data_IF_604928775418
#
_entry.id   IF_604928775418
#
_cell.length_a   1.000
_cell.length_b   1.000
_cell.length_c   1.000
_cell.angle_alpha   90.00
_cell.angle_beta   90.00
_cell.angle_gamma   90.00
#
_symmetry.space_group_name_H-M   'P 1'
#
loop_
_entity.id
_entity.type
_entity.pdbx_description
1 polymer ?
#
# COMPACT_ATOMS: atom_id res chain seq x y z
N UNK A 1 -4.71 -12.53 5.54
CA UNK A 1 -4.60 -13.29 5.11
C UNK A 1 -5.09 -14.10 4.01
N UNK A 2 -4.13 -14.68 3.52
CA UNK A 2 -4.95 -15.11 1.83
C UNK A 2 -5.97 -15.97 2.22
N UNK A 3 -7.11 -15.63 1.23
CA UNK A 3 -8.10 -16.76 1.52
C UNK A 3 -8.46 -17.89 0.86
N UNK A 4 -6.92 -17.95 -0.03
CA UNK A 4 -6.95 -19.41 -0.82
C UNK A 4 -6.03 -19.20 -1.25
N UNK A 5 -4.62 -20.57 -1.76
CA UNK A 5 -3.67 -21.15 -2.53
C UNK A 5 -3.42 -19.83 -3.76
N UNK A 6 -4.30 -19.68 -4.77
CA UNK A 6 -4.07 -18.34 -5.85
C UNK A 6 -4.01 -17.47 -5.16
N UNK A 7 -4.77 -16.65 -4.52
CA UNK A 7 -4.64 -15.25 -4.01
C UNK A 7 -3.14 -15.26 -3.01
N UNK A 8 -2.55 -16.41 -2.40
CA UNK A 8 -1.40 -16.43 -2.23
C UNK A 8 -0.41 -16.69 -3.21
N UNK A 9 -0.20 -17.36 -4.25
CA UNK A 9 0.55 -16.91 -5.44
C UNK A 9 0.64 -15.60 -5.89
N UNK A 10 -0.57 -14.77 -6.43
CA UNK A 10 -0.61 -13.58 -6.45
C UNK A 10 -0.18 -12.16 -5.69
N UNK A 11 -0.27 -12.66 -4.29
CA UNK A 11 0.66 -11.68 -3.08
C UNK A 11 1.75 -11.78 -3.37
N UNK A 12 2.26 -13.10 -3.53
CA UNK A 12 3.92 -13.46 -3.51
C UNK A 12 4.62 -12.65 -5.04
N UNK A 13 3.65 -13.06 -6.30
CA UNK A 13 3.86 -12.25 -7.51
C UNK A 13 4.26 -10.43 -7.44
N UNK A 14 3.07 -9.65 -6.56
CA UNK A 14 2.77 -8.87 -7.10
C UNK A 14 3.94 -8.25 -5.49
N UNK A 15 4.27 -8.73 -4.55
CA UNK A 15 5.32 -8.34 -3.55
C UNK A 15 6.48 -8.62 -4.07
N UNK A 16 6.86 -9.27 -4.56
CA UNK A 16 8.01 -9.45 -5.04
C UNK A 16 8.44 -8.77 -6.25
N UNK A 17 7.50 -8.27 -7.44
CA UNK A 17 7.47 -7.51 -8.44
C UNK A 17 7.81 -6.19 -7.89
N UNK A 18 6.94 -5.72 -6.78
CA UNK A 18 7.50 -4.30 -6.27
C UNK A 18 8.68 -3.96 -5.36
N UNK A 19 8.98 -5.28 -4.35
CA UNK A 19 10.13 -5.49 -3.75
C UNK A 19 11.40 -5.24 -5.14
N UNK A 20 11.38 -5.79 -6.46
CA UNK A 20 12.33 -5.27 -7.27
C UNK A 20 12.25 -4.25 -8.05
N UNK A 21 11.24 -3.46 -8.02
CA UNK A 21 10.66 -2.27 -8.81
C UNK A 21 11.22 -1.20 -7.56
N UNK A 22 11.74 -1.86 -6.20
CA UNK A 22 12.13 -0.74 -5.15
C UNK A 22 13.19 -0.79 -4.38
N UNK A 23 13.96 -1.56 -5.45
CA UNK A 23 15.12 -2.75 -4.86
C UNK A 23 16.25 -1.74 -4.38
N UNK A 24 16.14 -0.56 -5.02
CA UNK A 24 17.32 0.71 -4.95
C UNK A 24 17.00 1.40 -4.31
N UNK A 25 15.53 1.72 -3.52
CA UNK A 25 15.60 2.70 -2.51
C UNK A 25 14.81 2.01 -1.46
N UNK A 26 16.64 2.30 -0.21
CA UNK A 26 16.57 1.49 0.98
C UNK A 26 15.30 2.09 1.85
N UNK A 27 15.02 3.63 1.97
CA UNK A 27 13.49 4.29 2.86
C UNK A 27 12.18 3.48 1.89
N UNK A 28 12.33 2.29 1.28
CA UNK A 28 10.97 1.51 0.69
C UNK A 28 11.15 0.69 1.40
N UNK A 29 9.51 -0.02 2.00
CA UNK A 29 8.99 -1.15 2.73
C UNK A 29 7.84 -1.69 2.07
N UNK A 30 8.51 -2.60 1.45
CA UNK A 30 7.14 -3.82 0.96
C UNK A 30 6.81 -4.58 1.66
N UNK A 31 5.58 -4.91 1.87
CA UNK A 31 5.09 -6.71 2.32
C UNK A 31 3.40 -6.79 1.48
N UNK A 32 3.78 -8.17 1.60
CA UNK A 32 2.08 -8.80 1.83
C UNK A 32 1.76 -9.60 2.70
N UNK A 33 0.12 -9.65 2.53
CA UNK A 33 -0.69 -10.16 3.59
C UNK A 33 -0.20 -10.08 5.08
N UNK A 34 0.18 -8.77 5.09
CA UNK A 34 0.79 -8.16 6.62
C UNK A 34 -0.25 -6.76 7.33
N UNK A 35 -0.56 -7.34 8.64
CA UNK A 35 -1.59 -6.34 9.73
C UNK A 35 -1.06 -5.10 9.33
N UNK A 36 -2.24 -3.85 8.73
CA UNK A 36 -2.17 -2.52 9.23
C UNK A 36 -2.99 -2.61 9.84
N UNK A 37 -2.09 -1.05 10.82
CA UNK A 37 -3.13 -0.40 11.81
C UNK A 37 -3.11 0.97 11.37
N UNK A 38 -4.16 1.44 11.04
CA UNK A 38 -4.16 3.01 10.14
C UNK A 38 -4.27 4.08 11.38
N UNK A 39 -4.76 3.45 12.42
CA UNK A 39 -5.33 4.53 13.76
C UNK A 39 -4.86 4.14 14.91
N UNK A 40 -3.97 5.06 15.37
CA UNK A 40 -3.56 4.89 16.78
C UNK A 40 -4.78 5.21 17.34
N UNK A 41 -4.25 4.22 19.05
CA UNK A 41 -4.98 3.84 20.05
C UNK A 41 -6.45 3.15 19.79
N UNK A 42 -6.99 2.86 18.22
CA UNK A 42 -8.07 1.92 17.93
C UNK A 42 -7.81 0.82 16.83
N UNK A 43 -7.11 -0.12 17.64
CA UNK A 43 -6.56 -1.90 17.02
C UNK A 43 -7.59 -2.39 16.23
N UNK A 44 -8.82 -2.11 16.92
CA UNK A 44 -10.06 -2.71 16.27
C UNK A 44 -9.85 -2.19 14.94
N UNK A 45 -9.27 -1.16 14.40
CA UNK A 45 -9.32 -0.75 13.30
C UNK A 45 -8.34 -1.44 12.53
N UNK A 46 -8.62 -2.34 11.90
CA UNK A 46 -7.39 -2.44 10.84
C UNK A 46 -7.58 -3.57 9.79
N UNK A 47 -6.78 -3.58 8.61
CA UNK A 47 -6.99 -4.48 7.49
C UNK A 47 -5.51 -5.43 7.23
N UNK A 48 -5.70 -6.14 6.50
CA UNK A 48 -4.74 -6.92 5.64
C UNK A 48 -4.80 -6.93 4.88
N UNK A 49 -3.94 -5.58 3.77
CA UNK A 49 -3.44 -5.76 2.55
C UNK A 49 -3.24 -6.79 2.26
N UNK A 50 -3.43 -7.18 0.70
CA UNK A 50 -2.41 -8.40 0.13
C UNK A 50 -1.10 -7.98 0.06
N UNK A 51 -1.04 -6.73 -0.78
CA UNK A 51 0.19 -6.05 -0.63
C UNK A 51 0.17 -4.70 0.03
N UNK A 52 1.73 -4.27 0.03
CA UNK A 52 1.12 -2.84 0.65
C UNK A 52 2.91 -2.33 0.18
N UNK A 53 3.17 -0.85 0.11
CA UNK A 53 4.55 0.09 -0.38
C UNK A 53 4.54 0.68 0.78
N UNK A 54 5.32 0.92 1.96
CA UNK A 54 5.69 2.31 2.55
C UNK A 54 6.80 2.89 2.34
N UNK A 55 6.79 4.72 1.76
CA UNK A 55 7.88 5.04 1.80
C UNK A 55 8.33 5.49 2.88
N UNK A 56 9.65 5.94 2.85
CA UNK A 56 10.31 6.83 4.34
C UNK A 56 10.32 5.39 4.89
N UNK A 57 9.64 4.31 5.77
CA UNK A 57 10.51 2.99 5.87
C UNK A 57 11.16 2.26 5.56
N UNK A 58 12.33 1.86 6.26
CA UNK A 58 13.34 0.95 5.54
C UNK A 58 12.67 -0.49 6.00
N UNK A 59 13.29 -1.39 4.80
CA UNK A 59 13.08 -2.51 5.01
C UNK A 59 13.44 -3.17 6.47
N UNK A 60 12.68 -4.97 6.67
CA UNK A 60 12.72 -5.12 8.03
C UNK A 60 11.28 -5.99 8.07
N UNK A 61 12.00 -7.09 8.93
CA UNK A 61 11.30 -7.59 9.58
C UNK A 61 10.32 -7.58 10.74
N UNK A 62 8.98 -7.32 10.58
CA UNK A 62 8.14 -7.19 11.45
C UNK A 62 6.43 -7.65 11.58
N UNK A 63 5.93 -8.35 12.61
CA UNK A 63 4.40 -8.79 12.64
C UNK A 63 3.27 -7.47 12.20
N UNK A 64 3.45 -6.35 11.91
CA UNK A 64 2.23 -5.40 11.70
C UNK A 64 3.25 -4.08 11.15
N UNK A 65 2.19 -3.62 10.42
CA UNK A 65 2.54 -2.20 9.99
C UNK A 65 1.76 -1.67 10.65
N UNK A 66 1.84 -0.17 11.64
CA UNK A 66 1.31 0.74 12.28
C UNK A 66 1.60 2.09 11.68
N UNK A 67 0.19 2.94 11.44
CA UNK A 67 0.84 3.81 10.84
C UNK A 67 -0.88 5.01 11.71
N UNK A 68 0.32 5.87 12.07
CA UNK A 68 -0.50 6.94 12.83
C UNK A 68 -1.45 7.46 11.98
N UNK A 69 -2.15 8.27 13.05
CA UNK A 69 -3.56 9.09 13.30
C UNK A 69 -3.81 9.80 11.53
N UNK A 70 -4.88 9.19 11.16
CA UNK A 70 -5.63 10.02 10.11
C UNK A 70 -5.35 12.06 9.74
N UNK A 71 -5.84 12.52 10.94
CA UNK A 71 -5.21 13.76 11.43
C UNK A 71 -3.92 14.03 11.10
N UNK A 72 -2.63 13.36 10.97
CA UNK A 72 -1.60 13.32 11.37
C UNK A 72 -0.98 12.99 9.38
N UNK A 73 -0.57 14.04 8.94
CA UNK A 73 -0.84 14.13 7.56
C UNK A 73 0.91 13.94 7.50
N UNK A 74 1.57 14.70 8.29
CA UNK A 74 3.25 14.65 9.04
C UNK A 74 3.39 13.56 9.93
N UNK A 75 4.32 12.66 9.79
CA UNK A 75 4.75 11.91 11.39
C UNK A 75 6.08 11.71 11.48
N UNK A 76 6.88 11.73 12.14
CA UNK A 76 8.50 11.16 12.20
C UNK A 76 8.17 9.44 12.26
N UNK A 77 8.57 9.32 11.82
CA UNK A 77 8.70 7.38 12.06
C UNK A 77 9.98 7.00 13.52
N UNK A 78 9.22 6.60 14.33
CA UNK A 78 9.86 6.28 15.74
C UNK A 78 10.89 5.16 15.69
N UNK A 79 10.72 4.40 14.14
CA UNK A 79 11.86 3.32 14.20
C UNK A 79 13.14 3.99 13.61
N UNK A 80 12.81 5.07 12.54
CA UNK A 80 14.05 5.16 11.47
C UNK A 80 13.78 7.26 11.44
N UNK A 81 13.51 7.23 12.20
CA UNK A 81 13.54 9.05 12.22
C UNK A 81 12.94 9.72 10.77
N UNK A 82 12.54 8.85 9.94
CA UNK A 82 12.09 9.71 8.93
C UNK A 82 10.86 10.27 8.55
N UNK A 83 10.67 11.72 8.21
CA UNK A 83 9.09 11.99 8.10
C UNK A 83 8.71 11.92 6.93
N UNK A 84 7.18 11.11 7.41
CA UNK A 84 6.75 10.65 6.49
C UNK A 84 5.37 11.24 5.97
N UNK A 85 4.62 11.78 4.49
CA UNK A 85 3.23 12.26 4.66
C UNK A 85 2.66 11.45 3.84
N UNK A 86 1.19 11.17 4.79
CA UNK A 86 0.32 10.36 4.30
C UNK A 86 -0.37 10.32 3.49
N UNK A 87 -0.69 11.32 2.29
CA UNK A 87 -1.45 11.70 0.70
C UNK A 87 -0.42 10.99 -0.17
N UNK A 88 0.87 11.51 -0.02
CA UNK A 88 1.95 11.55 -0.47
C UNK A 88 2.26 9.55 -1.01
N UNK A 89 2.32 9.11 0.68
CA UNK A 89 2.30 7.70 0.64
C UNK A 89 1.66 6.89 -0.12
N UNK A 90 0.34 7.16 -0.11
CA UNK A 90 -0.79 7.08 -0.70
C UNK A 90 -1.03 6.85 -2.64
N UNK A 91 -0.53 7.90 -2.88
CA UNK A 91 -0.38 8.02 -4.17
C UNK A 91 0.72 7.35 -4.92
N UNK A 92 1.96 7.16 -4.22
CA UNK A 92 2.83 6.28 -4.45
C UNK A 92 2.50 5.56 -4.32
N UNK A 93 1.95 4.53 -3.24
CA UNK A 93 1.29 2.99 -3.54
C UNK A 93 0.41 2.92 -4.18
N UNK A 94 -1.05 3.84 -5.28
CA UNK A 94 -1.58 3.33 -6.25
C UNK A 94 -0.84 3.53 -7.60
N UNK A 95 0.11 4.32 -7.82
CA UNK A 95 1.46 4.61 -8.54
C UNK A 95 1.98 3.32 -8.94
N UNK A 96 2.53 2.98 -7.68
CA UNK A 96 3.45 1.14 -7.50
C UNK A 96 3.06 0.24 -8.16
N UNK A 97 1.09 -0.12 -7.33
CA UNK A 97 0.50 -1.11 -7.84
C UNK A 97 0.05 -0.83 -9.23
N UNK A 98 0.18 0.65 -10.30
CA UNK A 98 -0.30 0.42 -11.29
C UNK A 98 0.83 0.29 -11.90
N UNK A 99 1.94 0.42 -11.71
CA UNK A 99 3.26 0.20 -12.71
C UNK A 99 3.73 -1.41 -12.67
N UNK A 100 3.48 -2.11 -11.22
CA UNK A 100 3.36 -3.94 -11.22
C UNK A 100 2.13 -4.25 -11.98
N UNK A 101 1.09 -4.22 -12.00
CA UNK A 101 -0.08 -4.65 -12.90
C UNK A 101 0.45 -4.13 -14.58
N UNK A 102 0.92 -3.41 -14.42
CA UNK A 102 1.16 -3.01 -16.30
C UNK A 102 2.77 -4.00 -16.82
N UNK A 103 3.67 -4.16 -15.84
CA UNK A 103 4.66 -4.37 -15.93
C UNK A 103 4.48 -6.25 -16.32
N UNK A 104 3.76 -6.83 -15.55
CA UNK A 104 2.61 -7.94 -15.35
C UNK A 104 2.07 -8.08 -16.68
N UNK A 105 1.41 -7.21 -17.70
CA UNK A 105 0.90 -7.15 -18.72
C UNK A 105 -0.61 -7.45 -18.59
N UNK A 106 -0.77 -7.03 -17.51
CA UNK A 106 -2.55 -6.91 -17.00
C UNK A 106 -3.23 -6.19 -17.17
N UNK A 107 -4.34 -6.10 -18.22
CA UNK A 107 -5.45 -5.12 -18.73
C UNK A 107 -6.50 -4.86 -17.29
N UNK A 108 -5.85 -3.21 -16.56
CA UNK A 108 -6.41 -2.53 -15.45
C UNK A 108 -7.79 -2.04 -16.75
N UNK A 109 -9.12 -2.53 -15.78
CA UNK A 109 -10.11 -2.82 -16.62
C UNK A 109 -10.59 -0.79 -16.37
N UNK A 110 -10.68 0.07 -16.73
CA UNK A 110 -11.09 1.52 -16.50
C UNK A 110 -12.58 1.39 -16.50
N UNK A 111 -13.11 1.06 -15.14
CA UNK A 111 -14.73 1.51 -15.21
C UNK A 111 -15.09 2.95 -15.13
N UNK A 112 -14.79 3.70 -16.72
CA UNK A 112 -15.22 4.55 -16.64
C UNK A 112 -16.28 5.17 -15.93
N UNK A 113 -16.29 5.23 -14.63
CA UNK A 113 -17.35 5.83 -13.95
C UNK A 113 -18.07 7.14 -15.14
N UNK A 114 -19.47 6.63 -15.42
CA UNK A 114 -20.12 7.50 -16.15
C UNK A 114 -20.87 8.90 -14.86
N UNK A 115 -20.17 10.27 -14.74
CA UNK A 115 -20.57 10.77 -14.03
C UNK A 115 -22.29 10.87 -14.91
N UNK A 116 -23.61 10.25 -13.97
CA UNK A 116 -24.61 10.83 -14.83
C UNK A 116 -24.99 12.27 -14.22
N UNK A 117 -24.58 13.19 -15.64
CA UNK A 117 -24.74 14.43 -15.47
C UNK A 117 -26.56 14.21 -15.70
N UNK A 118 -27.12 14.87 -14.10
CA UNK A 118 -28.49 14.91 -13.97
C UNK A 118 -28.82 15.88 -14.79
N UNK A 119 -29.51 15.74 -15.97
CA UNK A 119 -29.99 16.59 -16.80
C UNK A 119 -31.90 17.01 -16.38
N UNK A 120 -31.56 18.01 -15.32
CA UNK A 120 -32.72 19.13 -14.79
C UNK A 120 -33.76 19.64 -16.01
N UNK A 121 -34.86 18.79 -16.10
CA UNK A 121 -36.10 19.44 -17.19
C UNK A 121 -37.20 19.52 -15.84
#
# INVERSE_FOLDING_TARGET
MADNTRQFEYIVMIEGGLAVLFADRPDVFVAGDLLWYPVEGKPHIRAAPDAMVAFGRPPGHRGSYIQHDLATRHWVCPECNTTHDRDVNAARNIKAAGLAVFACGETVNPLVAKAAIGSTR
#
